data_IF_636796374480
#
_entry.id   IF_636796374480
#
_cell.length_a   1.000
_cell.length_b   1.000
_cell.length_c   1.000
_cell.angle_alpha   90.00
_cell.angle_beta   90.00
_cell.angle_gamma   90.00
#
_symmetry.space_group_name_H-M   'P 1'
#
loop_
_entity.id
_entity.type
_entity.pdbx_description
1 polymer ?
#
# COMPACT_ATOMS: atom_id res chain seq x y z
N UNK A 1 -47.05 15.64 -3.58
CA UNK A 1 -46.09 15.48 -3.16
C UNK A 1 -45.40 14.50 -3.18
N UNK A 2 -43.96 14.55 -4.28
CA UNK A 2 -42.60 13.76 -3.94
C UNK A 2 -42.27 14.10 -2.31
N UNK A 3 -41.53 13.08 -1.89
CA UNK A 3 -40.52 13.11 -1.14
C UNK A 3 -39.59 12.17 -1.75
N UNK A 4 -38.38 12.73 -1.18
CA UNK A 4 -36.72 11.80 -1.11
C UNK A 4 -35.60 11.99 -2.20
N UNK A 5 -35.06 13.61 -2.05
CA UNK A 5 -33.81 13.21 -2.62
C UNK A 5 -32.71 11.89 -2.30
N UNK A 6 -32.36 11.35 -3.40
CA UNK A 6 -31.08 10.32 -3.85
C UNK A 6 -30.29 11.10 -3.42
N UNK A 7 -29.40 10.69 -1.91
CA UNK A 7 -28.25 10.56 -1.48
C UNK A 7 -27.22 10.10 -2.33
N UNK A 8 -27.13 10.64 -3.37
CA UNK A 8 -25.55 10.33 -4.52
C UNK A 8 -24.74 11.20 -3.45
N UNK A 9 -23.77 10.79 -2.86
CA UNK A 9 -22.64 11.29 -2.22
C UNK A 9 -21.49 11.40 -3.61
N UNK A 10 -21.68 13.02 -4.09
CA UNK A 10 -20.95 13.62 -5.12
C UNK A 10 -19.62 13.65 -4.16
N UNK A 11 -18.46 12.77 -4.66
CA UNK A 11 -17.25 13.43 -4.34
C UNK A 11 -17.06 14.51 -4.62
N UNK A 12 -15.87 15.16 -3.86
CA UNK A 12 -16.06 16.53 -4.48
C UNK A 12 -14.63 16.77 -5.37
N UNK A 13 -14.92 17.66 -6.43
CA UNK A 13 -13.82 17.49 -7.56
C UNK A 13 -12.43 17.32 -7.05
N UNK A 14 -12.30 17.96 -5.51
CA UNK A 14 -11.04 17.75 -5.05
C UNK A 14 -10.47 15.79 -4.43
N UNK A 15 -11.28 15.43 -4.11
CA UNK A 15 -11.51 14.17 -3.56
C UNK A 15 -11.03 13.34 -5.14
N UNK A 16 -11.80 13.17 -6.24
CA UNK A 16 -12.12 12.26 -7.71
C UNK A 16 -10.45 12.78 -8.39
N UNK A 17 -10.05 13.99 -8.22
CA UNK A 17 -8.52 14.40 -8.93
C UNK A 17 -7.68 13.87 -7.89
N UNK A 18 -7.65 14.11 -7.08
CA UNK A 18 -6.54 12.80 -5.81
C UNK A 18 -6.83 11.43 -6.36
N UNK A 19 -7.83 11.01 -6.24
CA UNK A 19 -7.81 9.14 -6.42
C UNK A 19 -7.33 9.38 -7.93
N UNK A 20 -7.55 9.76 -8.74
CA UNK A 20 -7.37 9.56 -10.21
C UNK A 20 -6.14 9.68 -10.46
N UNK A 21 -4.99 10.62 -10.10
CA UNK A 21 -3.73 11.03 -9.58
C UNK A 21 -3.15 9.59 -8.50
N UNK A 22 -3.83 9.40 -7.85
CA UNK A 22 -3.33 8.12 -6.68
C UNK A 22 -3.37 7.20 -7.89
N UNK A 23 -4.47 6.63 -8.45
CA UNK A 23 -4.70 5.72 -9.27
C UNK A 23 -3.72 5.59 -10.45
N UNK A 24 -3.35 6.96 -11.16
CA UNK A 24 -2.44 7.17 -12.40
C UNK A 24 -0.86 6.43 -11.52
N UNK A 25 -0.19 6.87 -10.59
CA UNK A 25 0.63 6.20 -9.96
C UNK A 25 0.67 4.82 -9.77
N UNK A 26 -0.31 4.44 -9.52
CA UNK A 26 -0.66 3.11 -8.95
C UNK A 26 -0.28 2.05 -10.13
N UNK A 27 -0.99 2.27 -11.41
CA UNK A 27 -0.88 1.91 -12.74
C UNK A 27 -0.02 2.10 -13.64
N UNK A 28 0.61 3.01 -13.10
CA UNK A 28 1.79 3.37 -14.25
C UNK A 28 3.51 4.13 -13.94
N UNK A 29 3.29 3.87 -12.16
CA UNK A 29 4.31 4.84 -12.19
C UNK A 29 4.50 6.21 -11.86
N UNK A 30 3.43 6.81 -12.94
CA UNK A 30 3.51 8.21 -13.61
C UNK A 30 3.05 8.79 -12.20
N UNK A 31 3.79 10.01 -11.98
CA UNK A 31 3.68 10.85 -11.15
C UNK A 31 4.15 10.59 -9.46
N UNK A 32 4.71 9.30 -9.46
CA UNK A 32 5.24 9.24 -7.93
C UNK A 32 5.97 10.22 -6.91
N UNK A 33 6.62 10.87 -8.00
CA UNK A 33 7.24 11.92 -7.39
C UNK A 33 5.81 13.14 -5.92
N UNK A 34 5.25 13.44 -7.09
CA UNK A 34 4.07 14.03 -6.68
C UNK A 34 3.46 13.56 -5.25
N UNK A 35 2.83 12.02 -5.13
CA UNK A 35 2.73 11.18 -4.45
C UNK A 35 3.25 11.05 -3.32
N UNK A 36 4.61 10.72 -3.62
CA UNK A 36 5.74 10.60 -2.62
C UNK A 36 5.44 12.12 -1.75
N UNK A 37 5.45 13.43 -2.20
CA UNK A 37 5.51 14.61 -1.22
C UNK A 37 4.33 14.65 -0.50
N UNK A 38 3.17 14.16 -0.71
CA UNK A 38 2.41 14.61 -0.10
C UNK A 38 2.37 13.29 0.93
N UNK A 39 2.21 12.31 0.87
CA UNK A 39 2.38 11.54 2.06
C UNK A 39 3.98 11.44 2.63
N UNK A 40 5.16 11.67 2.52
CA UNK A 40 5.76 12.08 3.28
C UNK A 40 5.61 13.02 4.30
N UNK A 41 4.80 14.27 4.37
CA UNK A 41 4.58 15.47 5.23
C UNK A 41 3.00 14.68 6.32
N UNK A 42 2.41 13.48 5.99
CA UNK A 42 1.31 13.32 7.07
C UNK A 42 1.71 12.77 8.29
N UNK A 43 1.56 13.23 9.29
CA UNK A 43 1.90 13.00 10.41
C UNK A 43 1.42 11.43 11.45
N UNK A 44 2.21 10.46 12.04
CA UNK A 44 1.88 9.49 12.62
C UNK A 44 0.74 9.05 13.06
N UNK A 45 0.08 10.07 13.49
CA UNK A 45 -1.14 10.13 14.41
C UNK A 45 -2.45 9.97 13.14
N UNK A 46 -2.31 10.77 12.17
CA UNK A 46 -3.15 10.49 10.71
C UNK A 46 -3.10 9.02 10.21
N UNK A 47 -1.63 8.35 9.98
CA UNK A 47 -1.64 7.25 9.71
C UNK A 47 -2.72 6.60 10.72
N UNK A 48 -2.23 6.57 11.69
CA UNK A 48 -3.19 5.65 12.86
C UNK A 48 -4.32 5.68 12.74
N UNK A 49 -4.80 7.35 12.86
CA UNK A 49 -6.46 7.17 13.15
C UNK A 49 -7.18 6.85 11.84
N UNK A 50 -6.36 6.80 10.06
CA UNK A 50 -7.23 5.97 9.28
C UNK A 50 -6.80 4.85 9.29
N UNK A 51 -5.86 3.99 9.78
CA UNK A 51 -5.89 2.61 10.18
C UNK A 51 -7.35 2.58 10.63
N UNK A 52 -7.86 2.82 11.86
CA UNK A 52 -8.52 2.40 12.81
C UNK A 52 -10.20 2.53 11.79
N UNK A 53 -10.16 3.07 11.10
CA UNK A 53 -11.25 3.45 10.14
C UNK A 53 -11.31 2.59 9.06
N UNK A 54 -10.01 1.74 8.48
CA UNK A 54 -10.33 0.33 7.63
C UNK A 54 -10.79 -0.32 8.18
N UNK A 55 -11.73 -0.72 7.02
CA UNK A 55 -12.28 -1.74 7.07
C UNK A 55 -11.39 -3.24 7.09
N UNK A 56 -11.46 -4.07 8.28
CA UNK A 56 -10.25 -5.23 7.64
C UNK A 56 -11.41 -6.37 6.37
N UNK A 57 -10.55 -7.12 5.54
CA UNK A 57 -11.24 -7.67 4.71
C UNK A 57 -11.03 -9.28 5.36
N UNK A 58 -11.95 -9.88 6.11
CA UNK A 58 -11.93 -11.35 6.31
C UNK A 58 -10.98 -11.91 5.60
N UNK A 59 -11.11 -12.06 4.61
CA UNK A 59 -10.41 -12.81 3.76
C UNK A 59 -10.82 -14.26 3.00
N UNK A 60 -10.23 -15.02 2.42
CA UNK A 60 -9.88 -16.54 2.26
C UNK A 60 -9.83 -16.91 3.90
N UNK A 61 -10.10 -18.39 4.21
CA UNK A 61 -9.64 -18.45 5.59
C UNK A 61 -7.78 -18.87 5.90
N UNK A 62 -6.95 -18.53 6.42
CA UNK A 62 -5.98 -18.77 6.57
C UNK A 62 -5.21 -19.82 6.35
N UNK A 63 -4.21 -19.63 5.18
CA UNK A 63 -3.91 -21.09 5.12
C UNK A 63 -2.61 -21.63 6.52
N UNK A 64 -2.84 -22.68 7.31
CA UNK A 64 -2.03 -22.85 8.26
C UNK A 64 -0.52 -22.97 7.86
N UNK A 65 0.42 -22.20 8.62
CA UNK A 65 1.77 -21.97 8.38
C UNK A 65 2.68 -23.75 7.95
N UNK A 66 3.37 -23.41 7.06
CA UNK A 66 4.20 -24.93 6.96
C UNK A 66 4.94 -25.65 7.84
N UNK A 67 4.96 -26.75 8.15
CA UNK A 67 5.80 -27.42 8.91
C UNK A 67 7.30 -27.51 9.15
N UNK A 68 7.31 -26.50 8.06
CA UNK A 68 8.88 -26.18 7.94
C UNK A 68 9.14 -24.71 8.38
N UNK A 69 10.22 -24.65 9.09
CA UNK A 69 10.09 -22.73 9.43
C UNK A 69 10.52 -22.22 7.84
N UNK A 70 9.64 -21.14 7.97
CA UNK A 70 9.81 -20.21 6.56
C UNK A 70 10.86 -19.84 5.57
N UNK A 71 11.82 -19.93 4.73
CA UNK A 71 12.65 -19.86 4.13
C UNK A 71 12.91 -18.46 4.52
N UNK A 72 14.17 -18.10 4.90
CA UNK A 72 14.65 -16.92 5.26
C UNK A 72 14.03 -16.14 3.91
N UNK A 73 13.30 -14.57 4.28
CA UNK A 73 12.53 -13.59 3.85
C UNK A 73 13.22 -13.23 2.03
N UNK A 74 14.58 -13.26 2.26
CA UNK A 74 15.62 -12.92 0.96
C UNK A 74 15.65 -13.95 -0.14
N UNK A 75 15.24 -15.24 0.47
CA UNK A 75 15.33 -16.68 -0.35
C UNK A 75 13.36 -16.69 -0.91
N UNK A 76 12.78 -15.93 -0.71
CA UNK A 76 11.05 -15.72 -1.35
C UNK A 76 11.45 -15.51 -2.69
N UNK A 77 10.33 -16.65 -2.98
CA UNK A 77 10.17 -16.53 -4.81
C UNK A 77 10.41 -14.97 -5.18
N UNK A 78 9.38 -14.70 -4.63
CA UNK A 78 8.79 -13.16 -4.99
C UNK A 78 9.75 -12.31 -4.47
N UNK A 79 10.67 -12.09 -3.92
CA UNK A 79 11.62 -11.45 -3.15
C UNK A 79 12.88 -11.79 -4.40
N UNK A 80 13.01 -12.43 -4.96
CA UNK A 80 14.01 -12.85 -6.27
C UNK A 80 13.76 -12.66 -7.53
N UNK A 81 12.69 -12.90 -7.60
CA UNK A 81 11.85 -12.34 -8.71
C UNK A 81 11.65 -11.00 -8.89
N UNK A 82 11.62 -10.37 -7.77
CA UNK A 82 11.83 -8.50 -7.66
C UNK A 82 13.26 -8.64 -8.03
N UNK A 83 14.07 -8.97 -7.54
CA UNK A 83 14.97 -8.64 -7.84
C UNK A 83 16.54 -8.64 -9.01
N UNK A 84 15.38 -9.75 -9.71
CA UNK A 84 15.79 -10.18 -11.21
C UNK A 84 14.95 -9.02 -12.27
N UNK A 85 14.08 -8.73 -11.76
CA UNK A 85 12.91 -8.03 -13.11
C UNK A 85 13.72 -6.46 -12.61
N UNK A 86 14.11 -6.20 -11.29
CA UNK A 86 15.02 -4.80 -11.39
C UNK A 86 16.10 -4.49 -11.84
N UNK A 87 17.10 -5.61 -11.90
CA UNK A 87 18.18 -5.39 -12.50
C UNK A 87 18.08 -5.77 -13.99
N UNK A 88 17.02 -6.43 -14.89
CA UNK A 88 16.92 -6.61 -15.86
C UNK A 88 16.28 -5.35 -16.36
N UNK A 89 15.51 -4.44 -15.82
CA UNK A 89 15.04 -3.24 -15.95
C UNK A 89 15.92 -1.99 -15.79
N UNK A 90 17.43 -2.39 -15.32
CA UNK A 90 18.84 -1.57 -14.88
C UNK A 90 18.24 -0.58 -13.74
N UNK A 91 17.56 -0.82 -13.12
CA UNK A 91 17.06 0.19 -12.39
C UNK A 91 18.59 0.62 -11.40
N UNK A 92 18.92 1.56 -10.84
CA UNK A 92 20.08 1.78 -10.09
C UNK A 92 20.41 0.81 -8.85
N UNK A 93 21.09 0.08 -8.91
CA UNK A 93 21.75 -0.69 -7.59
C UNK A 93 21.35 -0.44 -6.27
N UNK A 94 21.01 1.15 -5.95
CA UNK A 94 21.28 1.35 -4.56
C UNK A 94 19.41 1.46 -4.42
N UNK A 95 18.71 1.49 -5.82
CA UNK A 95 17.04 1.64 -5.50
C UNK A 95 16.69 0.12 -6.12
N UNK A 96 17.58 -0.82 -6.01
CA UNK A 96 17.10 -1.92 -5.90
C UNK A 96 17.62 -3.11 -4.46
N UNK A 97 18.66 -2.28 -3.90
CA UNK A 97 18.82 -2.64 -2.27
C UNK A 97 17.87 -2.34 -1.50
N UNK A 98 17.51 -0.48 -1.58
CA UNK A 98 16.30 -0.18 -0.84
C UNK A 98 15.13 -0.87 -1.11
N UNK A 99 14.76 -1.03 -2.22
CA UNK A 99 13.60 -2.26 -2.55
C UNK A 99 13.44 -3.44 -1.98
N UNK A 100 14.28 -4.32 -2.06
CA UNK A 100 14.93 -5.34 -1.28
C UNK A 100 14.58 -5.44 -0.15
N UNK A 101 15.19 -4.40 0.81
CA UNK A 101 15.25 -3.98 2.07
C UNK A 101 13.57 -3.57 2.90
N UNK A 102 12.70 -2.64 1.75
CA UNK A 102 11.57 -2.65 2.35
C UNK A 102 10.80 -3.80 2.32
N UNK A 103 11.28 -4.59 1.25
CA UNK A 103 10.14 -5.65 0.99
C UNK A 103 10.41 -7.15 2.21
N UNK A 104 11.75 -6.53 2.50
CA UNK A 104 12.28 -7.82 3.54
C UNK A 104 11.61 -7.63 4.35
N UNK A 105 11.82 -6.30 5.51
CA UNK A 105 11.56 -5.94 6.37
C UNK A 105 10.19 -5.79 6.48
N UNK A 106 9.08 -5.95 5.94
CA UNK A 106 8.04 -5.52 5.79
C UNK A 106 7.33 -7.22 5.48
N UNK A 107 7.95 -7.84 5.31
CA UNK A 107 7.26 -9.68 5.17
C UNK A 107 7.73 -10.19 6.68
N UNK A 108 8.95 -9.52 7.68
CA UNK A 108 8.94 -10.00 8.51
C UNK A 108 7.98 -9.51 9.73
N UNK A 109 7.65 -8.21 9.48
CA UNK A 109 6.81 -7.62 9.94
C UNK A 109 5.24 -8.60 10.00
N UNK A 110 4.45 -8.97 8.93
CA UNK A 110 3.71 -10.42 8.34
C UNK A 110 3.86 -11.34 9.06
N UNK A 111 4.60 -11.60 9.91
CA UNK A 111 4.71 -13.21 10.42
C UNK A 111 5.46 -13.98 9.38
N UNK A 112 6.17 -13.90 8.02
CA UNK A 112 6.53 -14.19 6.87
C UNK A 112 5.46 -14.23 6.48
N UNK A 113 4.36 -14.01 5.92
CA UNK A 113 3.20 -14.00 5.25
C UNK A 113 3.47 -13.52 3.75
N UNK A 114 3.47 -14.25 2.39
CA UNK A 114 4.01 -14.48 1.38
C UNK A 114 3.55 -12.71 0.48
N UNK A 115 4.60 -11.87 -0.01
CA UNK A 115 4.30 -10.26 -0.49
C UNK A 115 2.48 -10.79 -1.46
N UNK A 116 2.76 -11.47 -2.32
CA UNK A 116 1.88 -11.95 -3.26
C UNK A 116 0.50 -11.74 -2.80
N UNK A 117 0.56 -12.47 -1.37
CA UNK A 117 -0.98 -12.50 -1.10
C UNK A 117 -1.21 -11.80 0.06
N UNK A 118 -0.79 -10.35 0.00
CA UNK A 118 -1.10 -9.56 1.27
C UNK A 118 -2.24 -8.86 0.69
N UNK A 119 -3.24 -8.80 2.12
CA UNK A 119 -4.36 -7.70 1.91
C UNK A 119 -3.90 -5.93 1.83
N UNK A 120 -4.92 -5.57 1.55
CA UNK A 120 -4.80 -4.03 1.84
C UNK A 120 -4.70 -3.28 3.25
N UNK A 121 -5.43 -3.75 3.95
CA UNK A 121 -5.25 -3.61 5.72
C UNK A 121 -3.94 -4.07 6.31
N UNK A 122 -3.57 -5.31 5.54
CA UNK A 122 -2.03 -5.93 6.04
C UNK A 122 -1.05 -4.75 5.35
N UNK A 123 -1.28 -4.68 4.06
CA UNK A 123 -0.22 -3.12 3.84
C UNK A 123 -0.31 -2.09 4.21
N UNK A 124 -1.32 -1.50 4.64
CA UNK A 124 -1.92 0.35 5.28
C UNK A 124 -1.38 -0.52 6.97
N UNK A 125 -1.12 -1.38 7.54
CA UNK A 125 -1.27 -1.71 9.14
C UNK A 125 0.24 -1.33 8.80
N UNK A 126 1.53 -2.38 7.64
CA UNK A 126 3.06 -2.24 8.09
C UNK A 126 3.35 -0.52 7.10
N UNK A 127 2.48 0.19 6.94
CA UNK A 127 3.20 1.51 6.74
C UNK A 127 2.67 2.02 8.05
N UNK A 128 1.54 2.07 8.68
CA UNK A 128 1.25 2.30 10.41
C UNK A 128 2.47 2.31 10.72
N UNK A 129 3.03 0.92 10.90
CA UNK A 129 3.98 0.25 11.90
C UNK A 129 5.56 0.81 11.56
N UNK A 130 5.60 1.33 10.52
CA UNK A 130 7.11 2.33 9.94
C UNK A 130 6.75 3.57 9.81
N UNK A 131 5.84 4.06 10.32
CA UNK A 131 5.69 5.57 10.70
C UNK A 131 5.67 5.90 12.22
N UNK A 132 5.31 4.77 12.69
CA UNK A 132 5.13 4.72 14.33
C UNK A 132 6.21 4.66 14.30
N UNK A 133 7.41 4.16 14.24
CA UNK A 133 8.99 4.24 15.15
C UNK A 133 9.38 2.83 14.49
N UNK A 134 8.65 2.32 13.57
CA UNK A 134 9.17 1.32 12.49
C UNK A 134 10.59 1.76 11.71
N UNK A 135 11.70 0.51 11.37
CA UNK A 135 12.75 0.76 10.17
C UNK A 135 12.09 1.13 8.98
N UNK A 136 12.69 1.14 8.02
CA UNK A 136 12.19 1.38 6.47
C UNK A 136 11.44 2.28 6.16
N UNK A 137 10.95 2.28 5.01
CA UNK A 137 10.25 3.56 4.23
C UNK A 137 8.71 3.04 3.66
N UNK A 138 8.43 4.27 3.68
CA UNK A 138 6.59 3.59 4.00
C UNK A 138 6.36 4.00 2.00
N UNK A 139 6.89 4.96 1.39
CA UNK A 139 7.68 4.78 0.28
C UNK A 139 8.10 3.77 -0.53
N UNK A 140 9.38 3.24 -0.23
CA UNK A 140 9.39 1.65 -1.11
C UNK A 140 8.96 1.15 -1.22
N UNK A 141 8.15 0.46 0.39
CA UNK A 141 7.26 -0.36 0.56
C UNK A 141 5.94 -0.29 -0.28
N UNK A 142 5.67 0.96 -0.39
CA UNK A 142 4.18 1.15 -1.41
C UNK A 142 4.92 0.58 -3.02
N UNK A 143 5.92 1.23 -3.43
CA UNK A 143 6.69 1.14 -4.71
C UNK A 143 6.95 -0.80 -4.89
N UNK A 144 7.32 -1.48 -4.31
CA UNK A 144 7.72 -3.07 -4.13
C UNK A 144 5.85 -3.43 -4.10
N UNK A 145 4.98 -3.47 -3.69
CA UNK A 145 3.96 -3.51 -3.25
C UNK A 145 2.95 -3.69 -4.71
N UNK A 146 3.36 -2.06 -5.31
CA UNK A 146 2.70 -1.97 -6.71
C UNK A 146 3.07 -2.64 -7.46
N UNK A 147 4.38 -3.26 -7.43
CA UNK A 147 5.09 -3.64 -8.58
C UNK A 147 4.78 -5.21 -8.10
N UNK A 148 4.38 -5.66 -7.22
CA UNK A 148 4.34 -7.16 -6.74
C UNK A 148 3.21 -7.46 -7.10
N UNK A 149 2.37 -6.93 -6.73
CA UNK A 149 0.64 -7.20 -7.32
C UNK A 149 0.11 -6.79 -8.71
N UNK A 150 0.90 -6.07 -9.56
CA UNK A 150 1.01 -6.50 -11.13
C UNK A 150 1.25 -7.86 -11.48
N UNK A 151 1.93 -8.46 -10.79
CA UNK A 151 2.21 -9.73 -11.60
C UNK A 151 1.37 -10.91 -10.84
N UNK A 152 0.06 -10.55 -10.04
CA UNK A 152 -0.28 -11.18 -9.08
C UNK A 152 -1.30 -12.22 -10.34
N UNK A 153 -1.51 -13.58 -10.27
CA UNK A 153 -2.29 -14.02 -11.27
C UNK A 153 -4.14 -14.51 -11.24
N UNK A 154 -4.31 -13.67 -10.18
CA UNK A 154 -5.38 -13.23 -9.71
C UNK A 154 -5.68 -11.89 -10.13
N UNK A 155 -6.15 -11.30 -11.16
CA UNK A 155 -6.46 -10.00 -10.92
C UNK A 155 -7.68 -9.49 -9.95
N UNK A 156 -9.00 -9.77 -10.50
CA UNK A 156 -10.06 -9.27 -9.82
C UNK A 156 -9.73 -9.30 -8.01
N UNK A 157 -8.76 -10.25 -7.43
CA UNK A 157 -8.83 -9.89 -6.13
C UNK A 157 -7.74 -9.00 -6.17
N UNK A 158 -6.59 -8.91 -6.98
CA UNK A 158 -5.72 -7.46 -6.32
C UNK A 158 -6.66 -6.41 -6.92
N UNK A 159 -6.92 -6.27 -8.04
CA UNK A 159 -7.63 -5.02 -8.32
C UNK A 159 -8.84 -4.64 -7.03
N UNK A 160 -9.23 -5.49 -6.31
CA UNK A 160 -9.79 -4.74 -4.98
C UNK A 160 -8.97 -4.69 -4.10
N UNK A 161 -7.92 -5.28 -3.89
CA UNK A 161 -7.32 -4.76 -2.50
C UNK A 161 -6.48 -3.32 -2.83
N UNK A 162 -6.03 -3.22 -4.46
CA UNK A 162 -5.38 -2.27 -4.99
C UNK A 162 -6.49 -1.14 -4.74
N UNK A 163 -7.84 -1.18 -5.24
CA UNK A 163 -8.96 -0.40 -4.83
C UNK A 163 -9.09 0.50 -3.84
N UNK A 164 -9.02 -0.56 -2.45
CA UNK A 164 -9.25 -0.31 -0.80
C UNK A 164 -7.97 0.18 -0.40
N UNK A 165 -6.56 -0.26 -1.26
CA UNK A 165 -5.61 0.41 -0.69
C UNK A 165 -5.89 2.54 -1.02
N UNK A 166 -6.18 2.34 -2.46
CA UNK A 166 -5.94 3.48 -3.13
C UNK A 166 -7.24 4.41 -2.28
N UNK A 167 -7.94 4.36 -2.04
CA UNK A 167 -9.30 4.72 -0.69
C UNK A 167 -8.31 5.02 0.59
N UNK A 168 -7.89 4.19 1.03
CA UNK A 168 -7.35 4.81 2.24
C UNK A 168 -6.03 5.71 2.13
N UNK A 169 -5.57 5.57 1.32
CA UNK A 169 -4.49 6.80 0.76
C UNK A 169 -4.98 7.83 0.59
N UNK A 170 -6.39 7.74 0.26
CA UNK A 170 -7.15 9.11 -0.38
C UNK A 170 -7.50 9.39 1.26
N UNK A 171 -7.90 8.93 1.75
CA UNK A 171 -8.58 8.81 3.35
C UNK A 171 -6.96 9.72 4.21
N UNK A 172 -6.46 9.09 4.37
CA UNK A 172 -5.46 9.88 4.75
C UNK A 172 -4.34 10.91 4.64
N UNK A 173 -4.75 11.63 3.23
CA UNK A 173 -4.80 12.09 2.40
C UNK A 173 -5.35 13.70 2.77
N UNK A 174 -6.95 13.47 2.56
CA UNK A 174 -8.19 14.00 3.35
C UNK A 174 -8.37 14.28 4.56
N UNK A 175 -7.54 14.02 5.59
CA UNK A 175 -7.66 13.64 7.00
C UNK A 175 -6.37 14.96 7.25
N UNK A 176 -5.25 14.95 6.48
CA UNK A 176 -4.21 15.61 6.51
C UNK A 176 -4.51 17.14 5.96
N UNK A 177 -5.01 17.81 5.20
CA UNK A 177 -6.10 18.98 4.68
C UNK A 177 -6.46 19.58 5.63
N UNK A 178 -7.92 18.87 6.29
CA UNK A 178 -8.26 19.11 7.58
C UNK A 178 -7.47 19.22 8.97
N UNK A 179 -6.60 18.58 9.09
CA UNK A 179 -5.75 18.48 10.60
C UNK A 179 -5.02 19.94 10.40
N UNK A 180 -4.58 20.40 8.86
CA UNK A 180 -3.64 21.79 8.51
C UNK A 180 -4.95 23.18 8.39
N UNK A 181 -6.47 22.45 8.44
CA UNK A 181 -6.47 23.54 8.25
C UNK A 181 -7.55 24.37 9.60
N UNK A 182 -6.93 23.22 11.15
CA UNK A 182 -7.57 23.83 12.16
C UNK A 182 -6.69 24.39 13.23
N UNK A 183 -4.91 24.21 12.38
CA UNK A 183 -3.82 24.97 13.44
C UNK A 183 -3.46 26.29 12.89
#
# INVERSE_FOLDING_TARGET
MPPSSSSNSELSQPAIARHERLRSWWDSGSGGAMVYNELRRIPASVWTDALDRFPEDDGPEPVPPPDRPPARVVDLPEVLALRALLMDRRVAFDTVDRWIRALTQATRMLDYERPLVWTADQVAGRLVQIVSGGEGSTWSTLEVVRELWDWHPDRPFIEAQSERLLVWLETLLADRDQGTAGS
#
